data_IF_709348251591
#
_entry.id   IF_709348251591
#
_cell.length_a   1.000
_cell.length_b   1.000
_cell.length_c   1.000
_cell.angle_alpha   90.00
_cell.angle_beta   90.00
_cell.angle_gamma   90.00
#
_symmetry.space_group_name_H-M   'P 1'
#
loop_
_entity.id
_entity.type
_entity.pdbx_description
1 polymer ?
#
# COMPACT_ATOMS: atom_id res chain seq x y z
N UNK A 1 -12.66 -49.86 9.53
CA UNK A 1 -13.42 -49.89 11.15
C UNK A 1 -14.26 -48.49 10.69
N UNK A 2 -15.54 -48.54 11.29
CA UNK A 2 -16.25 -47.61 11.59
C UNK A 2 -16.77 -47.36 12.90
N UNK A 3 -16.64 -46.18 13.42
CA UNK A 3 -17.05 -45.47 14.70
C UNK A 3 -17.79 -44.09 14.74
N UNK A 4 -18.96 -44.40 14.68
CA UNK A 4 -20.14 -43.51 15.67
C UNK A 4 -20.03 -42.46 15.95
N UNK A 5 -21.05 -41.43 15.47
CA UNK A 5 -21.64 -40.33 16.16
C UNK A 5 -21.86 -41.06 17.58
N UNK A 6 -21.87 -40.05 18.26
CA UNK A 6 -22.39 -39.11 19.23
C UNK A 6 -22.89 -38.53 19.83
N UNK A 7 -24.16 -37.69 19.37
CA UNK A 7 -24.64 -36.45 20.27
C UNK A 7 -24.64 -36.50 21.84
N UNK A 8 -24.32 -35.99 22.41
CA UNK A 8 -24.64 -35.34 24.10
C UNK A 8 -24.73 -33.16 23.74
N UNK A 9 -26.60 -33.11 23.54
CA UNK A 9 -26.87 -31.86 24.07
C UNK A 9 -27.04 -31.91 25.22
N UNK A 10 -26.85 -30.38 25.90
CA UNK A 10 -27.33 -29.79 26.91
C UNK A 10 -26.47 -30.03 28.68
N UNK A 11 -26.02 -28.65 28.54
CA UNK A 11 -25.71 -28.17 30.06
C UNK A 11 -26.12 -26.76 30.04
N UNK A 12 -26.89 -26.26 30.16
CA UNK A 12 -27.13 -24.71 30.22
C UNK A 12 -26.46 -24.53 32.51
N UNK A 13 -25.23 -23.29 32.01
CA UNK A 13 -24.89 -23.37 33.72
C UNK A 13 -25.17 -22.17 33.40
N UNK A 14 -25.84 -21.29 34.14
CA UNK A 14 -25.26 -20.06 34.42
C UNK A 14 -23.69 -19.74 35.15
N UNK A 15 -23.03 -18.73 34.50
CA UNK A 15 -22.13 -18.02 35.44
C UNK A 15 -21.43 -17.08 35.21
N UNK A 16 -22.31 -16.18 35.99
CA UNK A 16 -21.96 -14.76 36.68
C UNK A 16 -20.66 -14.27 35.71
N UNK A 17 -20.72 -12.90 35.16
CA UNK A 17 -19.87 -12.00 34.31
C UNK A 17 -18.38 -11.38 35.38
N UNK A 18 -17.48 -12.63 34.87
CA UNK A 18 -16.22 -12.09 35.11
C UNK A 18 -15.88 -11.41 34.07
N UNK A 19 -14.96 -9.92 33.98
CA UNK A 19 -15.06 -9.44 32.30
C UNK A 19 -13.31 -10.06 32.14
N UNK A 20 -13.83 -10.57 31.19
CA UNK A 20 -12.62 -11.01 30.53
C UNK A 20 -11.58 -10.00 29.77
N UNK A 21 -10.97 -9.60 31.28
CA UNK A 21 -9.65 -8.50 31.11
C UNK A 21 -8.53 -9.80 31.65
N UNK A 22 -8.24 -10.30 31.46
CA UNK A 22 -7.05 -11.37 31.74
C UNK A 22 -6.20 -10.69 30.25
N UNK A 23 -5.60 -9.98 30.35
CA UNK A 23 -4.45 -9.98 29.44
C UNK A 23 -3.94 -11.00 29.38
N UNK A 24 -3.90 -11.07 28.25
CA UNK A 24 -2.78 -12.19 28.04
C UNK A 24 -1.27 -11.90 27.87
N UNK A 25 -0.73 -12.49 28.75
CA UNK A 25 0.64 -11.82 28.90
C UNK A 25 1.57 -11.91 27.78
N UNK A 26 1.04 -13.52 27.04
CA UNK A 26 1.75 -13.85 25.76
C UNK A 26 1.89 -12.61 24.66
N UNK A 27 0.21 -11.88 24.41
CA UNK A 27 0.03 -10.66 23.63
C UNK A 27 1.29 -9.70 23.50
N UNK A 28 1.80 -9.53 24.42
CA UNK A 28 3.18 -9.21 24.21
C UNK A 28 4.42 -9.18 23.40
N UNK A 29 4.42 -10.09 23.53
CA UNK A 29 5.08 -11.26 22.72
C UNK A 29 5.19 -11.26 21.33
N UNK A 30 4.09 -11.51 20.44
CA UNK A 30 3.67 -11.64 19.26
C UNK A 30 4.11 -10.59 18.34
N UNK A 31 4.48 -11.39 17.11
CA UNK A 31 5.40 -10.31 16.42
C UNK A 31 4.09 -9.97 15.16
N UNK A 32 4.58 -8.75 15.04
CA UNK A 32 3.35 -7.93 13.96
C UNK A 32 4.20 -8.52 12.58
N UNK A 33 4.71 -9.43 11.77
CA UNK A 33 5.47 -9.08 10.33
C UNK A 33 4.41 -8.03 9.55
N UNK A 34 5.22 -6.65 9.56
CA UNK A 34 4.68 -5.61 8.69
C UNK A 34 4.53 -5.97 7.19
N UNK A 35 5.91 -5.91 6.89
CA UNK A 35 5.81 -6.03 5.18
C UNK A 35 6.50 -7.88 4.73
N UNK A 36 6.66 -8.70 4.46
CA UNK A 36 6.70 -9.90 4.00
C UNK A 36 7.62 -9.77 2.47
N UNK A 37 8.92 -9.68 2.78
CA UNK A 37 9.86 -9.79 1.27
C UNK A 37 10.61 -11.34 1.05
N UNK A 38 9.90 -12.12 1.62
CA UNK A 38 10.92 -13.23 1.71
C UNK A 38 10.29 -13.92 -0.05
N UNK A 39 9.47 -13.95 -0.71
CA UNK A 39 9.35 -14.66 -2.22
C UNK A 39 9.99 -13.28 -3.33
N UNK A 40 10.70 -12.06 -2.60
CA UNK A 40 11.02 -11.10 -3.63
C UNK A 40 12.23 -11.27 -4.21
N UNK A 41 12.36 -11.68 -5.47
CA UNK A 41 14.14 -11.43 -5.90
C UNK A 41 14.55 -9.86 -6.25
N UNK A 42 15.79 -9.18 -5.75
CA UNK A 42 16.12 -8.14 -5.70
C UNK A 42 15.57 -7.21 -5.46
N UNK A 43 15.15 -5.86 -5.77
CA UNK A 43 14.39 -4.80 -5.20
C UNK A 43 12.61 -4.92 -5.84
N UNK A 44 12.19 -4.45 -4.70
CA UNK A 44 10.65 -4.65 -4.92
C UNK A 44 10.53 -3.47 -5.92
N UNK A 45 9.03 -3.93 -6.98
CA UNK A 45 8.81 -2.96 -7.49
C UNK A 45 7.14 -3.02 -7.75
N UNK A 46 6.17 -2.34 -7.07
CA UNK A 46 5.05 -2.36 -7.10
C UNK A 46 4.43 -1.07 -8.21
N UNK A 47 3.31 -1.97 -8.39
CA UNK A 47 2.78 -1.30 -9.07
C UNK A 47 1.00 -1.74 -8.73
N UNK A 48 0.20 -0.49 -8.54
CA UNK A 48 -1.40 -0.78 -8.06
C UNK A 48 -1.71 0.06 -8.56
N UNK A 49 -3.30 -0.15 -8.90
CA UNK A 49 -4.27 0.47 -9.37
C UNK A 49 -5.16 1.40 -8.32
N UNK A 50 -5.32 0.90 -7.34
CA UNK A 50 -6.14 1.24 -6.01
C UNK A 50 -5.00 2.55 -5.28
N UNK A 51 -5.51 3.78 -5.90
CA UNK A 51 -4.91 5.00 -4.81
C UNK A 51 -5.39 5.58 -3.92
N UNK A 52 -6.19 4.78 -3.37
CA UNK A 52 -6.67 5.04 -2.15
C UNK A 52 -5.45 5.57 -0.86
N UNK A 53 -5.77 6.67 -0.08
CA UNK A 53 -4.70 6.98 1.32
C UNK A 53 -4.58 5.51 2.11
N UNK A 54 -5.17 5.15 2.38
CA UNK A 54 -4.79 3.98 2.93
C UNK A 54 -4.43 2.95 2.66
N UNK A 55 -4.31 2.54 1.35
CA UNK A 55 -3.42 1.71 0.59
C UNK A 55 -2.50 2.18 0.38
N UNK A 56 -1.89 3.80 0.20
CA UNK A 56 -0.73 3.92 -0.54
C UNK A 56 0.08 4.10 0.98
N UNK A 57 -0.46 4.58 2.41
CA UNK A 57 0.40 5.23 3.12
C UNK A 57 0.07 4.09 4.49
N UNK A 58 -0.59 3.10 3.90
CA UNK A 58 -1.06 2.17 5.39
C UNK A 58 -2.40 2.51 6.38
N UNK A 59 -2.45 1.55 7.09
CA UNK A 59 -3.69 1.93 8.08
C UNK A 59 -3.67 1.35 9.51
N UNK A 60 -4.07 1.88 10.15
CA UNK A 60 -4.68 1.46 11.72
C UNK A 60 -5.76 1.01 11.74
N UNK A 61 -5.88 -0.47 11.71
CA UNK A 61 -7.47 -1.42 12.35
C UNK A 61 -7.79 -0.77 13.73
N UNK A 62 -8.90 -0.88 13.74
CA UNK A 62 -9.93 -0.69 15.13
C UNK A 62 -10.89 -2.05 15.04
N UNK A 63 -10.65 -2.74 16.43
CA UNK A 63 -11.89 -3.69 16.29
C UNK A 63 -12.64 -2.82 17.70
N UNK A 64 -14.02 -2.78 17.50
CA UNK A 64 -15.37 -2.50 18.35
C UNK A 64 -15.24 -3.26 19.77
N UNK A 65 -15.08 -3.10 20.96
CA UNK A 65 -15.82 -3.53 21.89
C UNK A 65 -16.53 -2.79 22.89
N UNK A 66 -17.70 -3.47 22.87
CA UNK A 66 -18.49 -2.82 23.43
C UNK A 66 -18.68 -1.27 23.30
N UNK A 67 -19.01 -1.00 22.18
CA UNK A 67 -19.15 0.85 21.66
C UNK A 67 -17.74 1.27 21.61
N UNK A 68 -16.31 0.47 22.14
CA UNK A 68 -15.30 1.60 22.26
C UNK A 68 -14.58 0.90 21.46
N UNK A 69 -13.62 2.02 20.27
CA UNK A 69 -12.90 0.88 19.12
C UNK A 69 -11.32 1.31 20.20
N UNK A 70 -11.16 0.01 20.04
CA UNK A 70 -9.50 -0.48 20.31
C UNK A 70 -8.74 -0.66 19.36
N UNK A 71 -7.52 -0.40 19.23
CA UNK A 71 -6.51 -0.92 18.60
C UNK A 71 -5.31 -1.40 19.24
N UNK A 72 -4.94 -2.13 18.71
CA UNK A 72 -2.57 -2.63 19.00
C UNK A 72 -2.01 -2.74 17.90
N UNK A 73 -0.54 -3.06 18.19
CA UNK A 73 0.20 -3.16 17.09
C UNK A 73 0.10 -4.38 16.36
N UNK A 74 -0.68 -4.86 16.42
CA UNK A 74 -0.66 -6.00 15.48
C UNK A 74 -1.77 -5.72 14.53
N UNK A 75 -2.65 -4.40 14.59
CA UNK A 75 -3.94 -3.91 13.67
C UNK A 75 -2.68 -3.05 12.85
N UNK A 76 -1.75 -3.47 13.11
CA UNK A 76 -0.94 -2.01 11.67
C UNK A 76 -0.98 -2.42 10.53
N UNK A 77 -1.30 -1.70 9.21
CA UNK A 77 -1.35 -2.62 7.87
C UNK A 77 -0.25 -1.53 7.00
N UNK A 78 0.33 -2.25 6.12
CA UNK A 78 1.68 -1.54 5.58
C UNK A 78 0.36 -1.08 3.83
N UNK A 79 1.24 0.00 3.77
CA UNK A 79 0.64 0.85 2.47
C UNK A 79 1.79 -0.06 1.54
N UNK A 80 1.49 0.48 0.13
CA UNK A 80 2.61 0.67 -0.92
C UNK A 80 3.77 0.79 -1.22
N UNK A 81 4.04 2.02 -0.47
CA UNK A 81 5.16 2.75 -0.05
C UNK A 81 6.28 2.13 0.82
N UNK A 82 5.41 1.24 2.21
CA UNK A 82 5.76 -0.03 2.39
C UNK A 82 6.59 -0.69 2.07
N UNK A 83 5.43 -1.37 1.56
CA UNK A 83 6.10 -2.29 0.21
C UNK A 83 7.17 -2.18 -0.96
N UNK A 84 7.10 -1.22 -0.90
CA UNK A 84 7.98 -0.66 -1.80
C UNK A 84 9.24 -0.22 -1.73
N UNK A 85 9.27 -0.28 -0.19
CA UNK A 85 10.60 0.65 0.03
C UNK A 85 11.73 -0.14 0.04
N UNK A 86 13.07 0.33 -0.60
CA UNK A 86 14.33 -0.60 -0.84
C UNK A 86 13.94 -0.38 -2.69
N UNK A 87 13.37 -0.31 -3.19
CA UNK A 87 12.79 -0.89 -4.44
C UNK A 87 11.52 0.50 -5.21
N UNK A 88 11.17 0.11 -6.01
CA UNK A 88 9.96 0.95 -7.13
C UNK A 88 8.68 0.65 -6.82
N UNK A 89 8.12 2.18 -7.15
CA UNK A 89 6.77 2.33 -6.98
C UNK A 89 6.54 2.82 -8.31
N UNK A 90 5.20 2.49 -8.83
CA UNK A 90 4.98 3.26 -10.58
C UNK A 90 3.50 3.64 -10.01
N UNK A 91 2.97 5.18 -10.56
CA UNK A 91 1.81 5.70 -10.00
C UNK A 91 1.24 5.79 -11.22
N UNK A 92 0.31 5.92 -11.96
CA UNK A 92 -0.44 6.99 -12.82
C UNK A 92 -0.98 8.53 -12.44
N UNK A 93 -0.06 9.26 -12.99
CA UNK A 93 -0.66 10.27 -12.25
C UNK A 93 -1.73 10.99 -12.43
N UNK A 94 -2.58 10.89 -12.96
CA UNK A 94 -3.82 11.26 -13.10
C UNK A 94 -5.17 10.82 -11.89
N UNK A 95 -4.51 9.31 -11.72
CA UNK A 95 -5.41 8.62 -10.57
C UNK A 95 -4.81 9.57 -9.11
N UNK A 96 -3.74 10.04 -8.98
CA UNK A 96 -3.07 10.24 -7.88
C UNK A 96 -3.06 10.99 -7.75
N UNK A 97 -3.33 12.38 -8.54
CA UNK A 97 -3.90 13.56 -8.36
C UNK A 97 -5.36 14.39 -8.55
N UNK A 98 -6.58 13.51 -8.90
CA UNK A 98 -7.30 12.68 -8.63
C UNK A 98 -7.51 12.93 -7.23
N UNK A 99 -6.73 12.26 -6.29
CA UNK A 99 -6.89 12.17 -4.61
C UNK A 99 -5.77 13.10 -4.46
N UNK A 100 -5.67 14.15 -4.32
CA UNK A 100 -4.67 15.29 -4.15
C UNK A 100 -4.05 15.37 -2.51
N UNK A 101 -5.06 14.39 -1.76
CA UNK A 101 -4.79 14.45 -0.52
C UNK A 101 -3.36 13.08 0.02
N UNK A 102 -3.18 12.50 -0.88
CA UNK A 102 -2.62 11.19 -1.66
C UNK A 102 -1.31 12.15 -2.09
N UNK A 103 -1.25 13.02 -3.32
CA UNK A 103 -0.19 13.51 -4.01
C UNK A 103 0.51 14.25 -2.64
N UNK A 104 -0.60 15.23 -2.24
CA UNK A 104 0.29 16.16 -1.29
C UNK A 104 1.58 15.37 -0.30
N UNK A 105 1.07 14.16 -0.02
CA UNK A 105 1.65 13.29 1.64
C UNK A 105 2.79 12.61 0.61
N UNK A 106 1.90 12.56 -0.55
CA UNK A 106 3.44 11.82 -0.95
C UNK A 106 4.73 12.46 -1.16
N UNK A 107 5.04 13.57 -1.46
CA UNK A 107 5.61 14.68 -1.76
C UNK A 107 5.96 15.09 -0.39
N UNK A 108 5.67 15.13 0.72
CA UNK A 108 5.66 15.39 1.93
C UNK A 108 6.38 14.04 2.79
N UNK A 109 6.34 13.11 2.31
CA UNK A 109 7.25 11.41 2.98
C UNK A 109 8.68 11.57 1.58
N UNK A 110 8.38 11.67 0.70
CA UNK A 110 9.80 12.05 -0.14
C UNK A 110 10.42 12.89 0.05
N UNK A 111 10.07 14.02 0.51
CA UNK A 111 11.05 15.16 1.02
C UNK A 111 11.08 15.02 2.30
N UNK A 112 10.86 14.12 3.30
CA UNK A 112 11.50 13.75 4.52
C UNK A 112 11.96 12.64 4.53
N UNK A 113 11.95 11.80 4.26
CA UNK A 113 12.37 10.03 3.65
C UNK A 113 12.10 9.49 4.74
N UNK A 114 10.37 9.69 5.54
CA UNK A 114 9.66 9.07 6.48
C UNK A 114 8.81 8.82 5.88
N UNK A 115 8.29 8.02 6.19
CA UNK A 115 6.71 7.17 6.32
C UNK A 115 6.08 7.41 7.76
N UNK A 116 5.10 7.30 7.97
CA UNK A 116 4.36 7.28 9.10
C UNK A 116 3.26 7.00 8.55
N UNK A 117 2.60 5.57 9.56
CA UNK A 117 1.33 5.48 9.46
C UNK A 117 0.30 6.75 10.28
N UNK A 118 -0.44 7.73 9.58
CA UNK A 118 -1.54 8.67 10.37
C UNK A 118 -2.55 8.06 9.72
N UNK A 119 -3.27 8.38 11.17
CA UNK A 119 -4.81 8.11 10.58
C UNK A 119 -5.52 9.06 10.45
N UNK A 120 -5.72 9.29 8.84
CA UNK A 120 -6.96 9.94 8.25
C UNK A 120 -7.96 9.97 8.95
N UNK A 121 -8.10 10.61 9.94
CA UNK A 121 -9.20 10.95 11.07
C UNK A 121 -10.08 10.86 10.17
N UNK A 122 -11.54 10.50 10.04
CA UNK A 122 -12.25 11.09 9.46
C UNK A 122 -12.94 12.35 10.05
N UNK A 123 -13.23 13.65 9.59
CA UNK A 123 -13.57 14.45 10.73
C UNK A 123 -15.22 14.49 11.13
N UNK A 124 -15.91 13.82 10.60
CA UNK A 124 -17.03 13.09 11.34
C UNK A 124 -17.23 12.24 12.02
N UNK A 125 -15.95 11.27 12.49
CA UNK A 125 -16.15 10.75 13.37
C UNK A 125 -15.94 11.58 14.83
N UNK A 126 -17.08 11.39 15.72
CA UNK A 126 -17.06 12.24 17.17
C UNK A 126 -16.52 11.05 17.97
N UNK A 127 -16.09 9.80 17.57
CA UNK A 127 -15.86 8.41 18.67
C UNK A 127 -14.46 8.73 19.40
N UNK A 128 -14.32 8.58 20.48
CA UNK A 128 -12.81 9.24 21.25
C UNK A 128 -12.19 7.64 20.67
N UNK A 129 -10.99 7.72 20.15
CA UNK A 129 -10.12 6.63 19.60
C UNK A 129 -8.99 7.22 20.65
N UNK A 130 -8.87 5.52 20.97
CA UNK A 130 -7.29 5.70 21.39
C UNK A 130 -6.41 5.39 20.00
N UNK A 131 -5.51 6.85 20.06
CA UNK A 131 -4.58 6.41 18.59
C UNK A 131 -3.25 5.88 18.99
N UNK A 132 -2.94 5.06 18.46
CA UNK A 132 -1.43 4.18 18.80
C UNK A 132 -0.69 5.51 17.47
N UNK A 133 -0.13 5.95 17.61
CA UNK A 133 0.82 6.87 16.72
C UNK A 133 2.64 5.78 16.40
N UNK A 134 2.19 4.81 15.69
CA UNK A 134 3.97 3.97 15.11
C UNK A 134 4.62 5.11 15.20
N UNK A 135 6.18 4.45 15.40
CA UNK A 135 6.87 5.29 15.09
C UNK A 135 7.32 5.67 13.17
N UNK A 136 7.77 6.50 12.78
CA UNK A 136 7.91 6.82 11.24
C UNK A 136 8.69 5.63 10.93
N UNK A 137 8.90 5.23 9.47
CA UNK A 137 9.80 4.05 9.15
C UNK A 137 10.69 5.10 8.10
N UNK A 138 12.08 5.04 7.89
CA UNK A 138 12.95 5.47 7.00
C UNK A 138 12.24 5.03 5.64
N UNK A 139 12.43 6.49 4.65
CA UNK A 139 11.57 6.03 3.10
C UNK A 139 13.12 5.94 2.17
N UNK A 140 13.49 5.19 2.07
CA UNK A 140 14.39 4.89 0.59
C UNK A 140 13.85 4.11 -0.52
N UNK A 141 12.95 4.96 -1.50
CA UNK A 141 12.63 4.06 -2.77
C UNK A 141 12.75 5.01 -4.05
N UNK A 142 12.36 4.70 -5.05
CA UNK A 142 12.48 5.27 -6.15
C UNK A 142 10.77 5.46 -6.66
N UNK A 143 10.28 6.61 -7.05
CA UNK A 143 8.41 7.08 -7.61
C UNK A 143 8.63 7.06 -8.89
N UNK A 144 8.16 6.25 -9.69
CA UNK A 144 7.45 6.48 -11.21
C UNK A 144 6.68 7.06 -11.37
N UNK A 145 6.43 8.10 -12.40
CA UNK A 145 5.08 8.81 -12.32
C UNK A 145 4.78 8.66 -13.95
N UNK A 146 3.92 8.15 -14.70
CA UNK A 146 3.21 7.67 -15.84
C UNK A 146 2.53 8.49 -16.09
N UNK A 147 2.05 9.64 -17.42
CA UNK A 147 1.28 10.31 -17.35
C UNK A 147 1.75 11.57 -18.77
N UNK A 148 0.87 11.83 -19.26
CA UNK A 148 1.02 12.95 -20.34
C UNK A 148 1.63 13.66 -20.34
N UNK A 149 2.22 14.31 -21.82
CA UNK A 149 3.21 15.50 -21.45
C UNK A 149 2.52 17.19 -21.19
N UNK A 150 0.81 17.19 -21.44
CA UNK A 150 -0.22 18.41 -20.71
C UNK A 150 0.06 18.27 -19.64
N UNK A 151 0.15 16.90 -18.68
CA UNK A 151 0.11 16.73 -16.98
C UNK A 151 1.06 17.24 -16.61
N UNK A 152 2.52 17.06 -17.44
CA UNK A 152 3.55 17.17 -16.89
C UNK A 152 3.96 18.71 -16.75
N UNK A 153 3.21 19.37 -17.64
CA UNK A 153 3.62 20.69 -17.93
C UNK A 153 3.00 21.19 -17.12
N UNK A 154 1.25 21.07 -16.52
CA UNK A 154 0.64 21.47 -15.99
C UNK A 154 1.12 21.97 -14.79
N UNK A 155 2.17 20.28 -14.24
CA UNK A 155 2.47 20.16 -12.88
C UNK A 155 3.91 21.23 -12.59
N UNK A 156 4.75 21.34 -13.66
CA UNK A 156 5.83 21.84 -13.27
C UNK A 156 5.93 23.24 -13.57
N UNK A 157 4.24 23.78 -14.03
CA UNK A 157 4.29 25.22 -13.88
C UNK A 157 3.29 25.85 -12.56
N UNK A 158 2.72 24.24 -11.97
CA UNK A 158 2.01 25.03 -10.95
C UNK A 158 2.82 24.63 -9.22
N UNK A 159 3.49 23.53 -9.50
CA UNK A 159 3.83 22.66 -8.51
C UNK A 159 5.45 22.80 -8.29
N UNK A 160 5.79 23.79 -7.37
CA UNK A 160 7.29 23.76 -7.23
C UNK A 160 8.04 22.85 -6.47
N UNK A 161 7.59 22.13 -5.97
CA UNK A 161 8.41 20.75 -5.49
C UNK A 161 8.61 19.96 -6.38
N UNK A 162 7.37 19.72 -7.44
CA UNK A 162 7.49 18.85 -8.55
C UNK A 162 8.86 18.35 -9.18
N UNK A 163 9.94 19.74 -9.71
CA UNK A 163 10.96 20.04 -10.19
C UNK A 163 12.09 19.26 -9.78
N UNK A 164 11.83 19.56 -8.07
CA UNK A 164 13.08 19.20 -7.63
C UNK A 164 12.96 17.70 -6.42
N UNK A 165 11.52 17.02 -7.05
CA UNK A 165 11.65 15.76 -6.57
C UNK A 165 11.61 14.84 -7.72
N UNK A 166 11.18 14.89 -8.47
CA UNK A 166 10.90 14.66 -10.06
C UNK A 166 11.60 15.01 -11.17
N UNK A 167 13.39 14.46 -11.32
CA UNK A 167 14.17 15.65 -11.70
C UNK A 167 14.56 14.99 -13.14
N UNK A 168 14.25 13.44 -13.21
CA UNK A 168 14.45 13.07 -14.39
C UNK A 168 13.12 12.68 -15.45
N UNK A 169 13.16 12.98 -16.45
CA UNK A 169 11.84 13.00 -17.84
C UNK A 169 12.36 12.04 -18.54
N UNK A 170 11.34 10.93 -18.80
CA UNK A 170 11.96 9.93 -19.89
C UNK A 170 10.72 10.43 -20.95
N UNK A 171 10.44 10.30 -22.13
CA UNK A 171 9.59 10.67 -23.16
C UNK A 171 9.62 9.73 -24.15
N UNK A 172 8.57 9.21 -24.41
CA UNK A 172 8.55 8.24 -25.44
C UNK A 172 7.97 9.19 -26.51
N UNK A 173 8.44 9.19 -27.85
CA UNK A 173 7.67 9.41 -29.14
C UNK A 173 6.96 8.38 -29.54
N UNK A 174 5.79 9.23 -30.14
CA UNK A 174 4.75 8.43 -30.85
C UNK A 174 4.98 7.78 -32.15
N UNK A 175 6.01 7.73 -32.69
CA UNK A 175 6.76 7.18 -33.97
C UNK A 175 8.15 6.58 -33.95
N UNK A 176 8.30 5.66 -34.40
CA UNK A 176 9.59 4.24 -34.61
C UNK A 176 9.84 4.29 -36.16
N UNK A 177 11.33 4.45 -36.34
CA UNK A 177 11.62 4.33 -37.80
C UNK A 177 11.42 3.42 -37.89
N UNK A 178 10.99 2.84 -38.83
CA UNK A 178 10.95 1.58 -39.90
C UNK A 178 12.42 1.32 -40.39
N UNK A 179 13.34 0.50 -39.57
CA UNK A 179 14.64 0.11 -39.12
C UNK A 179 14.66 -1.45 -39.08
N UNK A 180 15.23 -2.46 -39.84
CA UNK A 180 15.25 -3.77 -39.72
C UNK A 180 15.62 -4.17 -38.26
N UNK A 181 16.08 -3.19 -37.57
CA UNK A 181 16.69 -2.99 -35.88
C UNK A 181 14.73 -2.97 -35.08
N UNK A 182 14.32 -2.26 -35.71
CA UNK A 182 13.27 -1.77 -34.58
C UNK A 182 12.40 -2.86 -35.33
N UNK A 183 11.97 -2.96 -36.55
CA UNK A 183 11.31 -4.40 -36.56
C UNK A 183 11.55 -5.56 -36.03
N UNK A 184 12.91 -6.03 -36.24
CA UNK A 184 12.88 -7.34 -35.56
C UNK A 184 12.80 -6.90 -33.50
N UNK A 185 13.04 -5.84 -33.03
CA UNK A 185 12.47 -5.43 -31.45
C UNK A 185 11.29 -5.67 -31.34
N UNK A 186 10.31 -5.47 -32.18
CA UNK A 186 9.18 -5.32 -32.13
C UNK A 186 8.67 -6.96 -32.66
N UNK A 187 8.89 -7.60 -33.40
CA UNK A 187 8.56 -9.11 -33.19
C UNK A 187 9.50 -9.62 -32.30
N UNK A 188 10.30 -9.25 -31.53
CA UNK A 188 10.36 -9.96 -30.17
C UNK A 188 9.44 -9.72 -29.01
N UNK A 189 9.08 -8.34 -28.83
CA UNK A 189 7.87 -7.54 -28.33
C UNK A 189 6.34 -8.78 -28.61
N UNK A 190 5.96 -8.48 -29.38
CA UNK A 190 5.04 -9.39 -30.22
C UNK A 190 4.97 -10.86 -29.21
N UNK A 191 6.27 -11.49 -30.17
CA UNK A 191 6.42 -12.66 -29.77
C UNK A 191 6.03 -12.95 -27.96
N UNK A 192 7.16 -12.21 -27.28
CA UNK A 192 7.10 -12.19 -25.99
C UNK A 192 5.33 -12.13 -25.20
N UNK A 193 4.89 -11.04 -25.61
CA UNK A 193 3.16 -11.07 -25.56
C UNK A 193 2.41 -12.27 -25.46
N UNK A 194 2.44 -12.73 -26.99
CA UNK A 194 1.75 -14.20 -27.57
C UNK A 194 2.23 -15.08 -26.52
N UNK A 195 3.37 -15.36 -26.19
CA UNK A 195 3.94 -16.76 -25.12
C UNK A 195 3.59 -15.92 -24.05
N UNK A 196 3.16 -14.98 -23.29
CA UNK A 196 2.61 -14.51 -22.04
C UNK A 196 1.09 -14.72 -21.89
N UNK A 197 0.57 -14.78 -23.33
CA UNK A 197 -1.18 -14.48 -23.14
C UNK A 197 -0.91 -15.99 -23.87
N UNK A 198 -0.69 -17.02 -23.88
CA UNK A 198 -1.09 -18.19 -24.22
C UNK A 198 -1.03 -18.34 -25.96
N UNK A 199 -0.92 -17.23 -26.75
CA UNK A 199 -2.15 -16.94 -27.82
C UNK A 199 -0.90 -17.55 -29.34
N UNK A 200 -1.75 -18.34 -30.32
CA UNK A 200 -1.20 -18.68 -30.80
C UNK A 200 -0.05 -18.41 -31.62
#
# INVERSE_FOLDING_TARGET
FTVEEKDESKQQANSTGKPETALKPWLNYRVNLFVDNSNTEGAPVIMDSNYSYHNIFGKLEYENYYGTLKTDYTMLKPGLLHKANGGYIVFQIHDLIANGLCYETLKKALRMKEIGIENAADPRSSMVMVSLKPEPIPLDLKVILIGDENVYQTLLAIDNDFRKLFKIKVEFEDDAPRTTENMTKLARFIKGYCDQEELP
#
